data_IF_001703137830
#
_entry.id   IF_001703137830
#
_cell.length_a   1.000
_cell.length_b   1.000
_cell.length_c   1.000
_cell.angle_alpha   90.00
_cell.angle_beta   90.00
_cell.angle_gamma   90.00
#
_symmetry.space_group_name_H-M   'P 1'
#
loop_
_entity.id
_entity.type
_entity.pdbx_description
1 polymer ?
#
# COMPACT_ATOMS: atom_id res chain seq x y z
N UNK A 1 -5.88 28.78 49.73
CA UNK A 1 -5.86 29.07 47.89
C UNK A 1 -4.45 28.40 47.71
N UNK A 2 -5.38 26.88 47.20
CA UNK A 2 -3.72 26.21 46.08
C UNK A 2 -4.31 26.37 44.92
N UNK A 3 -2.48 26.49 44.46
CA UNK A 3 -2.12 26.96 43.06
C UNK A 3 -2.55 26.24 42.52
N UNK A 4 -2.25 26.29 41.19
CA UNK A 4 -3.19 26.06 39.54
C UNK A 4 -2.60 25.75 38.71
N UNK A 5 -0.85 25.48 38.93
CA UNK A 5 0.06 25.09 37.76
C UNK A 5 0.40 23.07 37.63
N UNK A 6 -0.42 23.01 38.29
CA UNK A 6 -0.12 21.10 37.73
C UNK A 6 -1.54 20.35 36.66
N UNK A 7 -2.83 21.73 36.39
CA UNK A 7 -3.11 21.50 35.05
C UNK A 7 -2.43 22.09 33.35
N UNK A 8 -1.95 23.28 33.66
CA UNK A 8 -0.75 23.77 32.66
C UNK A 8 -0.03 22.71 32.12
N UNK A 9 0.35 22.09 33.14
CA UNK A 9 1.75 20.89 33.07
C UNK A 9 1.11 19.50 32.15
N UNK A 10 0.13 19.05 32.35
CA UNK A 10 -0.31 18.39 31.88
C UNK A 10 -1.70 18.12 30.62
N UNK A 11 -1.62 19.23 30.53
CA UNK A 11 -2.16 20.13 29.24
C UNK A 11 -0.69 20.01 28.03
N UNK A 12 0.34 20.36 28.62
CA UNK A 12 1.64 20.64 28.00
C UNK A 12 2.51 19.28 27.44
N UNK A 13 2.39 18.28 28.16
CA UNK A 13 2.35 17.00 28.28
C UNK A 13 1.52 16.28 27.00
N UNK A 14 0.05 16.29 26.69
CA UNK A 14 -0.49 15.87 25.51
C UNK A 14 -0.06 16.56 24.40
N UNK A 15 0.62 17.66 24.57
CA UNK A 15 0.74 18.36 22.95
C UNK A 15 1.95 17.48 22.71
N UNK A 16 3.08 17.41 23.28
CA UNK A 16 4.55 16.75 23.14
C UNK A 16 4.75 15.22 22.28
N UNK A 17 3.31 15.02 22.25
CA UNK A 17 3.48 13.21 21.76
C UNK A 17 3.38 12.74 20.39
N UNK A 18 3.14 14.11 19.53
CA UNK A 18 2.48 14.40 18.28
C UNK A 18 3.59 13.49 16.83
N UNK A 19 4.80 13.05 17.39
CA UNK A 19 5.52 12.72 16.11
C UNK A 19 6.39 11.35 16.34
N UNK A 20 5.27 10.47 15.80
CA UNK A 20 5.07 8.93 15.93
C UNK A 20 5.59 8.76 14.09
N UNK A 21 6.52 8.78 13.93
CA UNK A 21 7.19 8.31 12.31
C UNK A 21 6.96 6.87 12.55
N UNK A 22 6.27 6.33 11.56
CA UNK A 22 6.04 5.29 11.62
C UNK A 22 7.88 4.19 11.20
N UNK A 23 8.35 3.08 12.52
CA UNK A 23 9.43 2.26 12.30
C UNK A 23 9.01 1.37 11.26
N UNK A 24 10.35 1.03 10.68
CA UNK A 24 10.07 0.07 9.59
C UNK A 24 11.22 0.42 8.62
N UNK A 25 11.48 -0.88 7.95
CA UNK A 25 12.23 -0.66 6.39
C UNK A 25 11.50 -0.36 5.38
N UNK A 26 12.51 0.41 4.65
CA UNK A 26 11.60 0.96 3.07
C UNK A 26 11.75 -0.03 2.26
N UNK A 27 12.61 -1.07 2.65
CA UNK A 27 12.79 -2.87 1.93
C UNK A 27 13.17 -3.64 2.33
N UNK A 28 13.13 -5.00 2.38
CA UNK A 28 12.99 -6.19 2.95
C UNK A 28 14.13 -6.85 2.32
N UNK A 29 15.41 -7.65 2.33
CA UNK A 29 16.00 -8.41 1.61
C UNK A 29 15.86 -9.56 2.61
N UNK A 30 15.38 -10.71 1.35
CA UNK A 30 15.47 -12.11 1.52
C UNK A 30 16.03 -13.12 0.66
N UNK A 31 16.36 -14.08 1.79
CA UNK A 31 16.85 -15.31 0.82
C UNK A 31 16.21 -16.02 -0.41
N UNK A 32 16.83 -16.34 -1.07
CA UNK A 32 15.82 -17.20 -1.96
C UNK A 32 15.42 -18.72 -1.13
N UNK A 33 15.79 -19.29 -0.40
CA UNK A 33 15.30 -20.41 0.31
C UNK A 33 14.34 -19.89 1.13
N UNK A 34 14.05 -18.65 2.03
CA UNK A 34 12.97 -18.19 2.51
C UNK A 34 11.64 -17.27 1.93
N UNK A 35 11.96 -17.12 0.38
CA UNK A 35 10.85 -16.67 -0.38
C UNK A 35 9.24 -17.07 0.07
N UNK A 36 9.17 -18.42 0.03
CA UNK A 36 7.69 -18.92 0.51
C UNK A 36 7.01 -18.80 1.28
N UNK A 37 8.31 -18.54 2.46
CA UNK A 37 7.75 -18.10 3.66
C UNK A 37 7.35 -16.61 3.80
N UNK A 38 8.57 -15.58 3.14
CA UNK A 38 8.18 -14.29 2.95
C UNK A 38 6.67 -13.71 2.50
N UNK A 39 6.50 -14.91 1.62
CA UNK A 39 5.38 -14.19 0.42
C UNK A 39 3.76 -14.86 1.04
N UNK A 40 4.31 -15.84 2.07
CA UNK A 40 2.99 -16.08 2.96
C UNK A 40 3.06 -15.45 4.77
N UNK A 41 4.12 -14.84 4.92
CA UNK A 41 4.07 -13.85 5.82
C UNK A 41 4.05 -12.67 5.28
N UNK A 42 3.90 -12.10 4.30
CA UNK A 42 3.41 -10.82 3.32
C UNK A 42 1.56 -11.05 3.24
N UNK A 43 1.10 -12.35 2.90
CA UNK A 43 -0.08 -12.32 2.94
C UNK A 43 -0.71 -12.40 4.03
N UNK A 44 0.08 -12.92 5.46
CA UNK A 44 -0.90 -12.96 6.74
C UNK A 44 -0.24 -11.49 7.15
N UNK A 45 0.51 -10.50 7.15
CA UNK A 45 0.74 -9.41 7.36
C UNK A 45 -0.56 -8.24 6.47
N UNK A 46 -0.51 -8.29 5.39
CA UNK A 46 -2.22 -7.52 4.06
C UNK A 46 -2.96 -8.10 5.47
N UNK A 47 -3.53 -9.49 5.72
CA UNK A 47 -4.49 -9.62 6.04
C UNK A 47 -4.76 -9.15 7.23
N UNK A 48 -4.01 -9.10 8.57
CA UNK A 48 -3.76 -8.47 9.71
C UNK A 48 -3.80 -7.07 9.61
N UNK A 49 -3.72 -6.93 9.00
CA UNK A 49 -4.30 -4.97 8.61
C UNK A 49 -5.47 -5.00 8.07
N UNK A 50 -6.21 -5.91 7.90
CA UNK A 50 -7.38 -5.57 7.70
C UNK A 50 -7.72 -5.27 6.04
N UNK A 51 -6.64 -5.72 5.09
CA UNK A 51 -6.30 -5.46 3.95
C UNK A 51 -6.28 -6.93 2.99
N UNK A 52 -7.48 -7.73 3.56
CA UNK A 52 -6.85 -9.01 2.31
C UNK A 52 -6.43 -9.20 1.02
N UNK A 53 -5.58 -9.89 0.92
CA UNK A 53 -5.23 -10.33 -0.75
C UNK A 53 -6.32 -10.05 -1.87
N UNK A 54 -6.12 -10.02 -3.21
CA UNK A 54 -7.23 -9.81 -4.02
C UNK A 54 -6.42 -10.87 -5.36
N UNK A 55 -5.27 -10.59 -5.51
CA UNK A 55 -4.17 -11.16 -6.16
C UNK A 55 -3.21 -11.55 -5.31
N UNK A 56 -2.72 -12.83 -5.68
CA UNK A 56 -2.12 -13.46 -5.43
C UNK A 56 -0.99 -14.21 -6.11
N UNK A 57 -0.07 -13.94 -6.74
CA UNK A 57 0.67 -14.37 -7.78
C UNK A 57 1.91 -14.79 -7.25
N UNK A 58 2.81 -15.70 -6.78
CA UNK A 58 3.60 -16.42 -6.54
C UNK A 58 4.75 -16.56 -7.46
N UNK A 59 4.75 -16.86 -8.43
CA UNK A 59 5.53 -17.07 -9.45
C UNK A 59 5.98 -15.25 -10.32
N UNK A 60 4.93 -14.38 -10.21
CA UNK A 60 5.13 -12.80 -10.43
C UNK A 60 5.73 -12.09 -9.15
N UNK A 61 5.73 -12.87 -7.60
CA UNK A 61 5.78 -12.61 -7.07
C UNK A 61 5.34 -10.94 -6.88
N UNK A 62 3.71 -10.89 -6.84
CA UNK A 62 2.96 -9.84 -6.65
C UNK A 62 2.12 -10.07 -6.08
N UNK A 63 1.40 -9.58 -5.11
CA UNK A 63 0.33 -9.74 -4.04
C UNK A 63 -0.56 -8.16 -3.95
N UNK A 64 -1.79 -8.31 -4.35
CA UNK A 64 -2.26 -6.97 -4.17
C UNK A 64 -4.01 -7.30 -3.22
N UNK A 65 -3.79 -5.87 -2.95
CA UNK A 65 -4.93 -6.12 -1.99
C UNK A 65 -6.51 -5.65 -2.82
N UNK A 66 -7.67 -6.07 -1.62
CA UNK A 66 -8.67 -5.18 -2.04
C UNK A 66 -8.21 -3.87 -1.45
N UNK A 67 -9.11 -2.97 -2.18
CA UNK A 67 -9.08 -1.48 -1.48
C UNK A 67 -9.76 -1.46 -0.41
N UNK A 68 -9.53 -0.61 0.78
CA UNK A 68 -10.28 -1.02 1.95
C UNK A 68 -10.41 0.62 2.66
N UNK A 69 -11.49 1.34 2.61
CA UNK A 69 -11.82 2.84 3.25
C UNK A 69 -10.61 3.04 4.16
N UNK A 70 -10.09 4.08 4.66
CA UNK A 70 -9.43 5.04 5.14
C UNK A 70 -10.11 5.30 6.74
N UNK A 71 -9.20 4.96 7.48
CA UNK A 71 -9.71 5.39 8.75
C UNK A 71 -10.69 7.11 9.01
N UNK A 72 -11.96 6.76 9.08
CA UNK A 72 -12.32 8.45 9.44
C UNK A 72 -12.01 9.22 10.67
N UNK A 73 -12.43 10.56 10.71
CA UNK A 73 -12.49 10.99 12.12
C UNK A 73 -13.95 10.28 12.87
N UNK A 74 -14.27 10.14 12.47
CA UNK A 74 -15.95 9.18 12.71
C UNK A 74 -16.09 7.86 13.28
N UNK A 75 -14.80 7.41 12.90
CA UNK A 75 -14.64 5.64 13.14
C UNK A 75 -12.95 5.66 14.48
N UNK A 76 -13.54 6.76 15.59
CA UNK A 76 -12.16 6.19 16.69
C UNK A 76 -11.88 5.32 17.04
N UNK A 77 -12.92 4.22 17.13
CA UNK A 77 -12.23 2.59 17.16
C UNK A 77 -11.80 2.14 16.18
N UNK A 78 -11.07 2.41 14.78
CA UNK A 78 -10.57 2.14 13.98
C UNK A 78 -9.64 3.43 13.47
N UNK A 79 -8.08 2.58 14.75
CA UNK A 79 -6.75 2.81 14.95
C UNK A 79 -5.76 2.49 13.90
N UNK A 80 -5.34 2.99 12.96
CA UNK A 80 -3.98 2.73 11.73
C UNK A 80 -3.12 3.52 12.04
N UNK A 81 -3.00 4.13 13.36
CA UNK A 81 -1.22 4.95 13.49
C UNK A 81 -1.28 6.13 12.75
N UNK A 82 -2.37 7.24 11.94
CA UNK A 82 -2.65 7.92 11.50
C UNK A 82 -2.53 9.53 12.18
N UNK A 83 -2.34 10.19 11.95
CA UNK A 83 -2.32 11.68 13.01
C UNK A 83 -4.05 12.09 12.99
N UNK A 84 -4.43 13.10 13.31
CA UNK A 84 -5.96 13.66 13.15
C UNK A 84 -5.67 14.52 12.11
N UNK A 85 -4.99 15.23 11.49
CA UNK A 85 -4.92 16.26 10.34
C UNK A 85 -5.37 15.13 9.12
N UNK A 86 -4.58 14.07 9.06
CA UNK A 86 -4.66 13.01 8.40
C UNK A 86 -6.18 12.35 8.02
N UNK A 87 -6.42 12.34 9.25
CA UNK A 87 -8.16 11.64 9.31
C UNK A 87 -8.59 12.46 9.42
N UNK A 88 -8.69 13.44 9.30
CA UNK A 88 -9.81 14.81 8.62
C UNK A 88 -9.46 14.88 7.44
N UNK A 89 -8.39 14.90 6.93
CA UNK A 89 -8.11 14.71 5.02
C UNK A 89 -9.08 13.67 4.39
N UNK A 90 -8.34 12.54 5.08
CA UNK A 90 -9.10 11.12 4.45
C UNK A 90 -10.68 10.80 4.66
N UNK A 91 -11.31 12.08 5.66
CA UNK A 91 -12.67 12.13 5.69
C UNK A 91 -13.57 12.96 5.02
N UNK A 92 -13.11 14.39 4.92
CA UNK A 92 -13.31 15.02 3.70
C UNK A 92 -13.10 14.59 1.86
N UNK A 93 -12.09 14.26 2.09
CA UNK A 93 -11.33 13.38 0.51
C UNK A 93 -12.62 12.38 0.12
N UNK A 94 -12.78 11.46 1.32
CA UNK A 94 -13.62 10.04 0.92
C UNK A 94 -12.32 9.50 0.37
N UNK A 95 -11.32 8.80 1.14
CA UNK A 95 -10.08 8.23 0.97
C UNK A 95 -9.84 6.30 0.95
N UNK A 96 -9.74 5.82 0.09
CA UNK A 96 -9.21 4.52 0.35
C UNK A 96 -7.70 4.30 0.44
N UNK A 97 -7.33 3.12 0.35
CA UNK A 97 -5.82 2.36 0.22
C UNK A 97 -5.87 0.83 -0.33
N UNK A 98 -5.14 1.06 -0.87
CA UNK A 98 -4.66 -0.56 -1.95
C UNK A 98 -3.35 -0.91 -1.77
N UNK A 99 -2.81 -1.72 -1.37
CA UNK A 99 -1.50 -2.06 -1.02
C UNK A 99 -1.29 -3.22 -1.89
N UNK A 100 0.25 -2.79 -2.71
CA UNK A 100 0.69 -4.17 -3.25
C UNK A 100 2.37 -4.02 -3.01
N UNK A 101 1.88 -5.37 -2.87
CA UNK A 101 3.59 -6.35 -2.51
C UNK A 101 4.47 -6.69 -3.78
N UNK A 102 5.29 -6.38 -3.68
CA UNK A 102 6.47 -6.52 -4.81
C UNK A 102 7.58 -7.16 -4.30
N UNK A 103 8.01 -8.86 -4.82
CA UNK A 103 9.14 -9.10 -5.10
C UNK A 103 9.57 -8.62 -5.82
N UNK A 104 11.22 -8.39 -5.71
CA UNK A 104 12.20 -8.01 -7.02
C UNK A 104 13.50 -8.88 -6.44
N UNK A 105 14.07 -9.82 -7.62
CA UNK A 105 15.32 -9.94 -7.74
C UNK A 105 16.37 -8.62 -7.45
N UNK A 106 16.63 -8.81 -6.66
CA UNK A 106 18.46 -8.06 -6.13
C UNK A 106 19.41 -8.64 -6.95
N UNK A 107 19.95 -7.55 -7.87
CA UNK A 107 20.74 -8.30 -8.82
C UNK A 107 21.82 -9.82 -8.63
N UNK A 108 22.20 -10.56 -8.97
CA UNK A 108 22.98 -11.54 -9.55
C UNK A 108 23.29 -11.26 -10.47
N UNK A 109 24.18 -11.92 -11.23
CA UNK A 109 25.30 -11.21 -12.63
C UNK A 109 24.54 -11.71 -13.80
N UNK A 110 24.75 -11.24 -14.45
CA UNK A 110 23.77 -11.74 -15.81
C UNK A 110 24.79 -13.95 -16.05
N UNK A 111 23.56 -14.55 -16.22
CA UNK A 111 24.14 -16.05 -15.63
C UNK A 111 25.34 -16.11 -16.88
N UNK A 112 26.28 -16.70 -16.28
CA UNK A 112 27.40 -16.90 -17.23
C UNK A 112 26.70 -17.45 -18.55
N UNK A 113 27.82 -16.30 -19.57
CA UNK A 113 27.14 -16.90 -20.86
C UNK A 113 26.89 -18.39 -21.41
N UNK A 114 25.64 -18.64 -21.45
CA UNK A 114 25.52 -19.77 -22.37
C UNK A 114 26.59 -19.85 -23.83
N UNK A 115 26.89 -21.32 -24.02
CA UNK A 115 27.62 -21.21 -25.31
C UNK A 115 27.06 -21.16 -25.90
N UNK A 116 27.48 -20.44 -27.23
CA UNK A 116 26.88 -19.14 -28.15
C UNK A 116 25.54 -20.02 -28.95
N UNK A 117 24.41 -19.72 -28.39
CA UNK A 117 23.02 -20.02 -29.06
C UNK A 117 22.79 -19.12 -29.64
N UNK A 118 22.48 -19.77 -31.23
CA UNK A 118 22.23 -18.57 -32.21
C UNK A 118 21.11 -17.56 -31.89
N UNK A 119 21.46 -16.24 -31.87
CA UNK A 119 21.52 -15.31 -31.60
C UNK A 119 19.81 -14.97 -32.14
N UNK A 120 19.27 -15.35 -31.89
CA UNK A 120 17.33 -15.35 -32.30
C UNK A 120 16.61 -13.68 -31.46
N UNK A 121 16.29 -12.93 -32.02
CA UNK A 121 15.70 -12.02 -31.77
C UNK A 121 15.09 -11.97 -30.70
N UNK A 122 14.46 -10.82 -29.72
CA UNK A 122 13.31 -10.71 -28.78
C UNK A 122 12.14 -11.23 -29.82
N UNK A 123 11.54 -12.65 -29.25
CA UNK A 123 9.86 -12.88 -29.90
C UNK A 123 9.25 -12.00 -29.53
N UNK A 124 8.76 -10.79 -30.49
CA UNK A 124 7.66 -9.70 -30.53
C UNK A 124 6.20 -10.33 -30.12
N UNK A 125 6.38 -11.84 -30.51
CA UNK A 125 4.61 -12.18 -30.41
C UNK A 125 4.80 -13.49 -28.79
N UNK A 126 5.70 -13.83 -28.37
CA UNK A 126 5.94 -14.67 -26.92
C UNK A 126 5.15 -13.27 -26.35
N UNK A 127 4.14 -13.76 -25.52
CA UNK A 127 3.16 -12.95 -24.10
C UNK A 127 4.46 -13.03 -22.86
N UNK A 128 5.23 -12.14 -23.26
CA UNK A 128 6.05 -11.73 -22.49
C UNK A 128 7.14 -13.27 -21.60
N UNK A 129 8.38 -13.17 -22.65
CA UNK A 129 9.60 -14.08 -22.24
C UNK A 129 10.32 -13.68 -21.02
N UNK A 130 10.21 -12.41 -20.68
CA UNK A 130 11.02 -12.05 -19.26
C UNK A 130 10.33 -12.50 -17.96
N UNK A 131 8.85 -13.46 -17.89
CA UNK A 131 8.76 -13.83 -16.76
C UNK A 131 9.05 -14.62 -15.67
N UNK A 132 10.65 -14.49 -15.09
CA UNK A 132 10.87 -15.10 -13.99
C UNK A 132 10.33 -15.23 -12.94
N UNK A 133 10.15 -16.85 -13.28
CA UNK A 133 9.47 -17.40 -12.33
C UNK A 133 10.18 -17.29 -10.40
N UNK A 134 9.50 -16.59 -9.96
CA UNK A 134 9.96 -16.00 -8.85
C UNK A 134 10.37 -17.39 -7.61
N UNK A 135 9.70 -18.55 -7.85
CA UNK A 135 9.93 -18.94 -6.90
C UNK A 135 11.05 -20.37 -7.08
N UNK A 136 11.62 -20.56 -8.23
CA UNK A 136 12.92 -21.01 -8.75
C UNK A 136 14.24 -20.05 -8.42
N UNK A 137 13.63 -18.90 -8.29
CA UNK A 137 15.21 -18.13 -8.22
C UNK A 137 15.68 -18.09 -7.21
N UNK A 138 17.21 -18.45 -7.96
CA UNK A 138 18.25 -19.09 -6.51
C UNK A 138 18.61 -17.14 -5.70
N UNK A 139 18.24 -16.71 -6.45
CA UNK A 139 19.16 -15.37 -6.06
C UNK A 139 18.74 -14.33 -4.59
N UNK A 140 19.18 -13.14 -3.90
CA UNK A 140 18.31 -12.66 -3.21
C UNK A 140 17.26 -11.77 -3.54
N UNK A 141 16.32 -11.45 -3.24
CA UNK A 141 14.98 -10.77 -3.11
C UNK A 141 14.90 -9.67 -2.70
N UNK A 142 14.51 -8.32 -2.97
CA UNK A 142 13.47 -7.24 -2.12
C UNK A 142 12.38 -7.47 -2.57
N UNK A 143 11.82 -7.74 -0.90
CA UNK A 143 10.26 -7.23 -0.90
C UNK A 143 9.99 -5.44 -0.90
N UNK A 144 9.32 -5.28 -1.80
CA UNK A 144 8.81 -3.72 -1.46
C UNK A 144 7.62 -3.68 -0.94
N UNK A 145 6.91 -2.88 -0.40
CA UNK A 145 5.10 -2.68 -0.50
C UNK A 145 4.87 -0.92 -0.95
N UNK A 146 4.12 -1.02 -1.49
CA UNK A 146 3.50 0.46 -2.10
C UNK A 146 1.82 0.11 -1.38
N UNK A 147 1.70 1.44 -0.81
CA UNK A 147 0.33 1.48 -0.45
C UNK A 147 -0.48 3.13 -1.15
N UNK A 148 -1.02 2.94 -2.12
CA UNK A 148 -1.81 3.63 -2.97
C UNK A 148 -3.03 4.38 -2.18
N UNK A 149 -3.19 5.58 -1.87
CA UNK A 149 -4.21 6.48 -1.34
C UNK A 149 -4.98 7.06 -2.78
N UNK A 150 -6.19 6.08 -2.45
CA UNK A 150 -7.34 6.42 -3.76
C UNK A 150 -8.18 7.62 -3.07
N UNK A 151 -8.97 8.45 -4.05
CA UNK A 151 -9.72 10.18 -3.77
C UNK A 151 -11.06 9.43 -4.62
N UNK A 152 -11.44 9.70 -3.78
CA UNK A 152 -12.97 9.15 -4.34
C UNK A 152 -13.48 10.52 -5.48
N UNK A 153 -14.06 10.48 -6.33
CA UNK A 153 -14.30 11.66 -7.06
C UNK A 153 -15.41 11.06 -7.91
N UNK A 154 -16.81 12.28 -7.50
CA UNK A 154 -18.30 11.70 -8.45
C UNK A 154 -18.46 12.84 -9.16
N UNK A 155 -18.32 13.01 -10.16
CA UNK A 155 -18.29 13.78 -11.60
C UNK A 155 -20.19 14.63 -11.47
N UNK A 156 -20.28 15.86 -12.01
CA UNK A 156 -21.72 16.30 -12.10
C UNK A 156 -22.29 16.63 -11.07
N UNK A 157 -21.67 16.39 -9.46
CA UNK A 157 -22.20 16.95 -8.59
C UNK A 157 -23.16 18.33 -8.70
N UNK A 158 -24.34 18.49 -8.58
CA UNK A 158 -24.45 19.85 -8.17
C UNK A 158 -25.32 20.07 -6.59
N UNK A 159 -24.52 20.53 -5.85
CA UNK A 159 -25.26 21.17 -4.12
C UNK A 159 -26.17 22.24 -4.62
N UNK A 160 -27.45 21.82 -4.27
CA UNK A 160 -28.34 23.16 -4.23
C UNK A 160 -28.10 24.36 -3.50
N UNK A 161 -28.76 25.82 -3.80
CA UNK A 161 -28.14 27.00 -3.14
C UNK A 161 -28.81 26.90 -2.05
N UNK A 162 -29.70 26.56 -1.20
CA UNK A 162 -30.63 26.71 -0.62
C UNK A 162 -30.82 25.95 0.70
N UNK A 163 -30.37 24.50 0.28
CA UNK A 163 -30.38 23.76 1.08
C UNK A 163 -29.04 22.71 1.26
N UNK A 164 -28.39 22.30 2.52
CA UNK A 164 -27.35 21.94 2.26
C UNK A 164 -26.94 20.29 2.28
N UNK A 165 -28.27 19.74 2.36
CA UNK A 165 -29.33 18.65 1.88
C UNK A 165 -29.31 18.08 0.73
N UNK A 166 -29.90 19.22 0.26
CA UNK A 166 -30.27 18.57 -1.62
C UNK A 166 -29.00 18.61 -2.76
N UNK A 167 -28.85 17.29 -3.06
CA UNK A 167 -27.79 17.01 -4.21
C UNK A 167 -28.54 16.76 -5.17
N UNK A 168 -28.24 16.90 -6.45
CA UNK A 168 -28.21 16.50 -7.77
C UNK A 168 -27.14 15.40 -8.23
N UNK A 169 -27.40 14.89 -9.07
CA UNK A 169 -26.08 14.28 -10.33
C UNK A 169 -26.44 14.49 -11.52
N UNK A 170 -25.57 15.30 -12.08
CA UNK A 170 -25.45 15.29 -13.73
C UNK A 170 -24.69 14.07 -14.48
N UNK A 171 -25.50 13.33 -15.85
CA UNK A 171 -24.90 12.76 -16.42
C UNK A 171 -23.35 13.47 -16.75
N UNK A 172 -22.62 13.06 -16.81
CA UNK A 172 -21.50 13.56 -17.70
C UNK A 172 -20.99 12.21 -18.52
N UNK A 173 -20.99 12.67 -19.78
CA UNK A 173 -20.11 11.97 -21.02
C UNK A 173 -18.64 11.77 -21.06
N UNK A 174 -17.70 11.18 -21.89
CA UNK A 174 -16.48 11.37 -22.22
C UNK A 174 -16.46 12.28 -23.55
N UNK A 175 -15.07 12.59 -24.06
CA UNK A 175 -15.00 13.12 -25.31
C UNK A 175 -15.28 12.18 -26.46
N UNK A 176 -15.55 10.78 -26.05
CA UNK A 176 -15.80 9.53 -27.25
C UNK A 176 -17.63 9.84 -27.38
N UNK A 177 -17.82 9.94 -25.95
CA UNK A 177 -19.72 10.04 -26.34
C UNK A 177 -19.63 8.84 -25.33
N UNK A 178 -18.96 8.15 -24.31
CA UNK A 178 -19.26 6.99 -23.67
C UNK A 178 -19.96 8.07 -22.25
N UNK A 179 -20.84 7.20 -21.29
CA UNK A 179 -20.62 7.21 -20.38
C UNK A 179 -20.15 7.49 -19.20
N UNK A 180 -19.38 8.27 -18.41
CA UNK A 180 -18.70 8.30 -17.19
C UNK A 180 -19.29 7.51 -16.20
N UNK A 181 -18.41 6.59 -15.13
CA UNK A 181 -19.50 6.66 -14.13
C UNK A 181 -19.51 7.34 -12.85
N UNK A 182 -20.58 7.33 -12.33
CA UNK A 182 -20.72 7.94 -11.71
C UNK A 182 -20.08 8.53 -10.51
N UNK A 183 -19.28 7.73 -10.03
CA UNK A 183 -18.36 7.28 -8.91
C UNK A 183 -17.19 7.23 -9.56
N UNK A 184 -15.50 7.64 -9.21
CA UNK A 184 -14.83 7.08 -9.94
C UNK A 184 -13.52 7.24 -8.66
N UNK A 185 -12.88 5.96 -8.55
CA UNK A 185 -10.92 6.37 -7.75
C UNK A 185 -9.85 6.80 -8.47
N UNK A 186 -9.13 8.18 -7.79
CA UNK A 186 -8.04 7.98 -8.75
C UNK A 186 -6.98 8.16 -7.49
N UNK A 187 -5.50 7.47 -7.89
CA UNK A 187 -4.69 7.18 -7.04
C UNK A 187 -4.23 8.48 -7.10
N UNK A 188 -3.79 9.22 -5.61
CA UNK A 188 -3.86 10.51 -5.41
C UNK A 188 -1.99 10.49 -4.34
N UNK A 189 -1.91 9.80 -4.01
CA UNK A 189 -0.97 10.14 -2.87
C UNK A 189 -0.20 8.10 -2.90
N UNK A 190 0.70 8.10 -1.72
CA UNK A 190 1.57 6.79 -1.29
C UNK A 190 1.14 6.98 0.42
N UNK A 191 1.02 5.97 1.11
CA UNK A 191 1.17 6.26 2.60
C UNK A 191 2.54 4.89 2.69
N UNK A 192 3.70 5.71 3.05
CA UNK A 192 4.87 5.54 3.45
C UNK A 192 4.96 4.62 4.99
N UNK A 193 4.42 5.69 5.98
CA UNK A 193 3.83 4.81 7.12
C UNK A 193 3.26 3.86 7.35
N UNK A 194 1.81 3.08 6.50
CA UNK A 194 1.45 1.99 6.36
C UNK A 194 2.69 1.29 6.00
N UNK A 195 3.15 1.63 4.53
CA UNK A 195 4.31 0.62 3.96
C UNK A 195 5.28 0.25 4.88
N UNK A 196 5.81 0.79 5.83
CA UNK A 196 6.63 0.59 6.21
C UNK A 196 6.29 -0.26 7.41
N UNK A 197 4.98 -0.08 8.12
CA UNK A 197 4.29 -0.89 9.40
C UNK A 197 3.93 -2.10 9.02
N UNK A 198 3.96 -2.33 7.57
CA UNK A 198 3.85 -3.63 6.31
C UNK A 198 4.76 -4.46 6.54
N UNK A 199 5.52 -4.05 6.28
CA UNK A 199 6.92 -4.40 6.04
C UNK A 199 7.57 -4.72 7.72
N UNK A 200 7.60 -3.82 8.25
CA UNK A 200 7.91 -4.30 9.77
C UNK A 200 7.45 -5.70 10.26
N UNK A 201 6.40 -5.79 9.56
CA UNK A 201 5.42 -6.62 9.96
C UNK A 201 5.48 -8.34 9.20
N UNK A 202 5.91 -7.86 8.15
CA UNK A 202 6.80 -9.19 7.53
C UNK A 202 8.01 -9.62 7.99
N UNK A 203 8.95 -8.89 8.58
CA UNK A 203 10.11 -9.12 8.59
C UNK A 203 10.06 -9.72 10.48
N UNK A 204 9.20 -9.28 11.40
CA UNK A 204 9.14 -9.85 12.70
C UNK A 204 8.49 -11.24 12.50
N UNK A 205 8.00 -11.51 11.33
CA UNK A 205 7.12 -12.93 11.30
C UNK A 205 7.62 -13.70 10.30
N UNK A 206 8.97 -13.61 9.73
CA UNK A 206 10.14 -13.97 9.68
C UNK A 206 11.36 -14.70 10.57
N UNK A 207 11.64 -15.76 10.89
CA UNK A 207 12.62 -16.04 11.76
C UNK A 207 14.05 -15.38 11.43
N UNK A 208 14.31 -14.80 12.50
CA UNK A 208 15.96 -13.94 12.24
C UNK A 208 16.59 -14.63 11.65
N UNK A 209 16.99 -14.24 10.75
CA UNK A 209 18.20 -14.85 9.58
C UNK A 209 19.03 -15.34 10.36
N UNK A 210 19.19 -16.40 10.19
CA UNK A 210 20.70 -17.16 10.63
C UNK A 210 21.56 -16.68 10.07
N UNK A 211 22.97 -15.82 10.73
CA UNK A 211 23.86 -15.36 10.02
C UNK A 211 24.80 -16.65 9.60
N UNK A 212 25.48 -16.25 8.66
CA UNK A 212 26.60 -17.05 8.12
C UNK A 212 27.29 -17.79 8.93
#
# INVERSE_FOLDING_TARGET
>A
MPTRPTLIVLLAAVVLSGCQTAAGPDTLVIDAGDYARAFDAAVAAAKDAGMPPEVRDRRGGVIETVAVDAPTLLEPWRVDGSVLERRLEQTISHERRRARFEFMPIGDALPPADPPEPLLGPDLLATRTDSIDRTSHAGTMALRVWVYTERSHQPGLRRDTWTRRASSTAIVFDAEGDRRPRQFWTPVARDPDLERRLLARVERALPAASAP
#
